data_IF_107688700126
#
_entry.id   IF_107688700126
#
_cell.length_a   1.000
_cell.length_b   1.000
_cell.length_c   1.000
_cell.angle_alpha   90.00
_cell.angle_beta   90.00
_cell.angle_gamma   90.00
#
_symmetry.space_group_name_H-M   'P 1'
#
loop_
_entity.id
_entity.type
_entity.pdbx_description
1 polymer ?
#
# COMPACT_ATOMS: atom_id res chain seq x y z
N UNK A 1 0.59 -44.03 17.72
CA UNK A 1 0.29 -43.29 18.12
C UNK A 1 2.35 -42.97 17.64
N UNK A 2 1.78 -41.40 16.75
CA UNK A 2 3.27 -40.81 16.22
C UNK A 2 3.42 -40.50 14.13
N UNK A 3 2.73 -39.40 13.89
CA UNK A 3 2.86 -39.11 12.92
C UNK A 3 4.08 -38.50 12.48
N UNK A 4 5.34 -38.95 11.96
CA UNK A 4 6.36 -37.99 11.34
C UNK A 4 5.83 -36.97 10.62
N UNK A 5 5.41 -35.71 11.15
CA UNK A 5 5.43 -34.96 10.40
C UNK A 5 6.65 -34.41 8.98
N UNK A 6 6.53 -33.92 8.29
CA UNK A 6 6.54 -33.63 6.78
C UNK A 6 7.58 -32.96 7.34
N UNK A 7 8.99 -32.60 6.87
CA UNK A 7 9.67 -30.95 7.07
C UNK A 7 8.84 -30.87 5.98
N UNK A 8 8.60 -29.70 6.40
CA UNK A 8 7.99 -28.33 4.95
C UNK A 8 9.42 -28.01 4.13
N UNK A 9 9.52 -29.00 2.83
CA UNK A 9 10.57 -28.30 2.26
C UNK A 9 10.35 -27.47 1.81
N UNK A 10 10.91 -25.92 2.26
CA UNK A 10 10.36 -24.84 2.16
C UNK A 10 11.42 -24.83 0.96
N UNK A 11 10.70 -25.05 -0.68
CA UNK A 11 11.83 -25.14 -1.97
C UNK A 11 12.20 -24.08 -1.79
N UNK A 12 14.00 -24.30 -2.19
CA UNK A 12 14.81 -23.40 -2.70
C UNK A 12 14.40 -22.86 -3.81
N UNK A 13 13.73 -21.78 -3.84
CA UNK A 13 13.55 -20.57 -4.87
C UNK A 13 13.98 -19.36 -4.16
N UNK A 14 15.52 -19.07 -3.60
CA UNK A 14 15.75 -17.94 -3.42
C UNK A 14 15.76 -16.90 -3.94
N UNK A 15 14.64 -16.54 -4.43
CA UNK A 15 14.18 -15.24 -5.64
C UNK A 15 14.35 -14.15 -4.35
N UNK A 16 15.11 -13.38 -4.15
CA UNK A 16 15.82 -12.23 -3.51
C UNK A 16 14.26 -11.68 -2.44
N UNK A 17 14.05 -12.42 -1.79
CA UNK A 17 12.61 -11.76 -0.86
C UNK A 17 12.63 -10.56 0.23
N UNK A 18 11.99 -9.34 -0.20
CA UNK A 18 11.91 -8.20 0.47
C UNK A 18 11.46 -8.66 2.10
N UNK A 19 12.18 -8.88 2.79
CA UNK A 19 11.68 -8.80 4.48
C UNK A 19 11.38 -7.28 5.14
N UNK A 20 10.26 -7.16 5.54
CA UNK A 20 10.51 -6.10 6.66
C UNK A 20 10.99 -6.63 8.63
N UNK A 21 11.60 -5.55 8.52
CA UNK A 21 12.39 -5.14 10.03
C UNK A 21 11.94 -5.09 11.13
N UNK A 22 10.69 -4.64 10.92
CA UNK A 22 9.82 -4.58 12.20
C UNK A 22 8.61 -5.68 12.16
N UNK A 23 8.65 -6.46 11.20
CA UNK A 23 7.44 -7.42 11.93
C UNK A 23 8.41 -8.53 10.42
N UNK A 24 7.49 -9.65 10.43
CA UNK A 24 8.07 -11.27 9.82
C UNK A 24 6.93 -11.09 8.30
N UNK A 25 6.52 -9.93 8.11
CA UNK A 25 6.02 -9.78 6.52
C UNK A 25 7.12 -9.85 5.91
N UNK A 26 6.87 -10.83 4.32
CA UNK A 26 7.96 -10.95 3.47
C UNK A 26 7.20 -10.94 2.07
N UNK A 27 7.71 -10.15 0.89
CA UNK A 27 7.37 -9.89 -0.06
C UNK A 27 8.10 -10.14 -1.12
N UNK A 28 8.10 -10.03 -2.67
CA UNK A 28 8.99 -10.40 -3.52
C UNK A 28 9.62 -8.98 -4.66
N UNK A 29 8.36 -7.81 -3.92
CA UNK A 29 8.84 -6.27 -4.85
C UNK A 29 8.94 -6.17 -3.21
N UNK A 30 9.97 -4.65 -3.58
CA UNK A 30 10.75 -3.68 -2.60
C UNK A 30 9.45 -2.70 -2.67
N UNK A 31 8.59 -1.86 -3.91
CA UNK A 31 7.67 -1.53 -3.74
C UNK A 31 6.64 -1.56 -2.61
N UNK A 32 6.36 -2.51 -2.56
CA UNK A 32 5.26 -3.37 -1.83
C UNK A 32 5.56 -3.01 -0.56
N UNK A 33 7.18 -4.13 -0.30
CA UNK A 33 7.37 -3.35 1.48
C UNK A 33 7.62 -2.35 1.51
N UNK A 34 7.90 -1.17 1.00
CA UNK A 34 8.06 0.05 1.26
C UNK A 34 6.79 0.41 1.50
N UNK A 35 5.96 0.38 0.58
CA UNK A 35 4.13 0.48 1.39
C UNK A 35 3.82 0.03 2.52
N UNK A 36 4.04 -1.16 2.68
CA UNK A 36 3.96 -2.13 3.65
C UNK A 36 4.45 -1.09 5.37
N UNK A 37 5.70 -1.08 5.06
CA UNK A 37 6.29 0.13 6.37
C UNK A 37 5.08 1.28 6.05
N UNK A 38 5.27 1.77 5.26
CA UNK A 38 4.21 3.41 5.29
C UNK A 38 2.59 3.35 6.14
N UNK A 39 2.43 2.15 5.55
CA UNK A 39 1.33 1.78 6.23
C UNK A 39 0.80 1.67 7.44
N UNK A 40 1.83 0.43 7.98
CA UNK A 40 1.67 -0.90 9.08
C UNK A 40 2.65 0.27 10.21
N UNK A 41 3.96 1.16 9.89
CA UNK A 41 5.01 1.37 10.81
C UNK A 41 4.99 3.12 11.01
N UNK A 42 5.20 3.43 9.89
CA UNK A 42 4.90 4.91 9.54
C UNK A 42 3.20 5.56 9.54
N UNK A 43 2.59 4.39 9.66
CA UNK A 43 0.97 5.24 9.79
C UNK A 43 0.85 6.51 8.84
N UNK A 44 1.60 6.36 8.09
CA UNK A 44 1.58 7.45 6.56
C UNK A 44 0.62 6.74 5.79
N UNK A 45 -0.20 7.37 5.93
CA UNK A 45 -1.82 7.06 5.19
C UNK A 45 -2.50 8.31 4.79
N UNK A 46 -3.26 8.13 3.96
CA UNK A 46 -3.96 9.15 3.23
C UNK A 46 -5.20 9.09 2.62
N UNK A 47 -5.77 7.91 3.03
CA UNK A 47 -6.61 7.67 2.48
C UNK A 47 -7.49 6.30 3.07
N UNK A 48 -8.75 6.00 3.59
CA UNK A 48 -9.13 5.18 3.77
C UNK A 48 -10.59 4.63 3.07
N UNK A 49 -10.88 3.46 3.07
CA UNK A 49 -11.99 3.25 2.59
C UNK A 49 -12.77 2.23 4.00
N UNK A 50 -13.77 2.81 4.04
CA UNK A 50 -14.75 2.93 5.55
C UNK A 50 -15.63 1.06 4.58
N UNK A 51 -16.01 0.91 3.76
CA UNK A 51 -16.58 -0.10 3.19
C UNK A 51 -15.38 -1.19 2.84
N UNK A 52 -14.50 -1.29 3.27
CA UNK A 52 -12.92 -2.44 2.95
C UNK A 52 -12.37 -2.45 4.18
N UNK A 53 -12.31 -0.94 4.91
CA UNK A 53 -11.30 -1.07 6.09
C UNK A 53 -9.65 -1.16 5.37
N UNK A 54 -9.16 -0.84 4.06
CA UNK A 54 -8.07 -0.61 3.34
C UNK A 54 -8.00 1.01 3.55
N UNK A 55 -6.66 0.73 4.02
CA UNK A 55 -5.12 2.35 3.41
C UNK A 55 -4.81 2.01 2.41
N UNK A 56 -4.91 3.74 2.24
CA UNK A 56 -4.00 3.89 0.98
C UNK A 56 -3.19 5.31 0.90
N UNK A 57 -2.12 4.91 0.59
CA UNK A 57 -1.05 6.47 0.11
C UNK A 57 -1.38 7.37 -0.47
N UNK A 58 -2.03 6.76 -1.64
CA UNK A 58 -2.68 7.61 -2.81
C UNK A 58 -4.37 7.57 -3.58
N UNK A 59 -4.74 8.94 -3.93
CA UNK A 59 -5.70 8.77 -4.77
C UNK A 59 -6.25 8.22 -5.80
N UNK A 60 -5.22 7.59 -6.69
CA UNK A 60 -5.33 7.11 -7.57
C UNK A 60 -5.67 5.16 -7.34
N UNK A 61 -4.71 4.61 -6.45
CA UNK A 61 -4.58 4.04 -5.85
C UNK A 61 -6.58 3.31 -4.92
N UNK A 62 -6.82 4.12 -4.63
CA UNK A 62 -8.38 4.30 -4.12
C UNK A 62 -9.13 4.16 -5.22
N UNK A 63 -9.04 5.33 -6.28
CA UNK A 63 -10.02 5.12 -7.88
C UNK A 63 -10.00 3.76 -8.25
N UNK A 64 -8.91 2.83 -8.17
CA UNK A 64 -8.71 1.77 -8.51
C UNK A 64 -9.54 0.69 -7.91
N UNK A 65 -8.84 0.65 -6.39
CA UNK A 65 -10.06 0.20 -5.46
C UNK A 65 -11.67 -0.17 -6.04
N UNK A 66 -12.27 1.16 -5.59
CA UNK A 66 -13.61 1.54 -6.03
C UNK A 66 -13.80 0.69 -7.36
N UNK A 67 -12.98 0.58 -8.32
CA UNK A 67 -13.67 -0.57 -9.52
C UNK A 67 -13.14 -1.71 -9.74
N UNK A 68 -12.75 -1.93 -8.16
CA UNK A 68 -12.97 -3.79 -8.31
C UNK A 68 -13.41 -4.79 -7.80
N UNK A 69 -14.26 -5.43 -7.96
CA UNK A 69 -15.02 -6.46 -8.07
C UNK A 69 -15.65 -6.93 -6.10
N UNK A 70 -14.20 -7.24 -5.94
CA UNK A 70 -13.97 -7.00 -4.11
C UNK A 70 -14.32 -6.00 -3.76
N UNK A 71 -14.50 -4.71 -4.29
CA UNK A 71 -14.81 -3.79 -3.52
C UNK A 71 -16.56 -3.31 -3.42
N UNK A 72 -16.74 -4.02 -4.87
CA UNK A 72 -18.26 -3.40 -5.06
C UNK A 72 -19.51 -4.66 -4.18
N UNK A 73 -18.68 -6.03 -3.95
CA UNK A 73 -19.34 -6.63 -2.97
C UNK A 73 -19.47 -6.25 -1.58
N UNK A 74 -17.81 -6.01 -1.32
CA UNK A 74 -18.00 -5.57 0.32
C UNK A 74 -18.84 -4.40 0.59
N UNK A 75 -19.03 -3.33 -0.24
CA UNK A 75 -19.85 -2.06 -0.28
C UNK A 75 -21.51 -2.08 -0.49
N UNK A 76 -21.82 -3.53 -0.49
CA UNK A 76 -22.82 -4.02 -1.02
C UNK A 76 -23.57 -4.42 0.52
N UNK A 77 -22.40 -5.27 0.93
CA UNK A 77 -22.69 -5.89 2.13
C UNK A 77 -22.60 -4.59 3.37
N UNK A 78 -21.99 -3.90 3.53
CA UNK A 78 -22.16 -2.79 4.78
C UNK A 78 -22.73 -1.80 3.97
N UNK A 79 -23.40 -1.70 3.15
CA UNK A 79 -24.62 -0.94 2.63
C UNK A 79 -23.99 0.38 2.26
N UNK A 80 -22.49 0.94 1.84
CA UNK A 80 -21.79 2.08 1.18
C UNK A 80 -22.04 2.39 -0.09
N UNK A 81 -22.50 3.60 -0.39
CA UNK A 81 -22.01 4.08 -1.83
C UNK A 81 -20.91 3.51 -2.27
N UNK A 82 -21.06 3.50 -3.55
CA UNK A 82 -19.54 3.29 -4.36
C UNK A 82 -18.97 4.44 -5.34
N UNK A 83 -19.73 5.74 -4.80
CA UNK A 83 -18.97 6.98 -5.01
C UNK A 83 -17.58 7.09 -4.06
N UNK A 84 -16.56 8.19 -4.87
CA UNK A 84 -15.63 8.00 -3.74
C UNK A 84 -15.56 8.76 -2.76
N UNK A 85 -15.79 9.87 -2.44
CA UNK A 85 -16.65 10.69 -1.19
C UNK A 85 -17.47 10.18 -0.24
N UNK A 86 -18.32 8.72 -0.82
CA UNK A 86 -19.41 8.30 0.46
C UNK A 86 -18.12 7.14 1.08
N UNK A 87 -17.43 6.26 -0.04
CA UNK A 87 -16.68 4.99 0.72
C UNK A 87 -15.24 5.90 0.89
N UNK A 88 -14.58 6.67 0.77
CA UNK A 88 -13.76 7.27 0.89
C UNK A 88 -13.38 8.04 2.34
N UNK A 89 -12.46 8.07 2.76
CA UNK A 89 -11.97 9.12 4.03
C UNK A 89 -11.09 9.65 3.38
N UNK A 90 -10.73 10.48 3.63
CA UNK A 90 -9.02 11.45 3.63
C UNK A 90 -8.74 11.81 4.51
N UNK A 91 -8.04 11.36 5.34
CA UNK A 91 -6.97 10.94 6.72
C UNK A 91 -5.69 11.72 6.56
N UNK A 92 -5.44 13.07 6.89
CA UNK A 92 -4.04 13.61 7.20
C UNK A 92 -3.20 13.19 8.57
N UNK A 93 -2.51 11.75 8.49
CA UNK A 93 -1.87 11.85 9.30
C UNK A 93 -0.34 11.76 9.27
N UNK A 94 -0.34 13.72 9.26
CA UNK A 94 0.74 14.33 9.73
C UNK A 94 1.60 13.76 11.14
N UNK A 95 3.02 13.26 11.00
CA UNK A 95 3.41 13.57 12.11
C UNK A 95 5.14 12.76 12.24
N UNK A 96 5.93 14.29 11.85
CA UNK A 96 7.12 14.15 12.73
C UNK A 96 7.61 15.68 12.33
N UNK A 97 7.50 16.85 13.19
CA UNK A 97 7.66 18.42 12.93
C UNK A 97 9.16 18.13 12.56
N UNK A 98 9.14 18.89 12.40
CA UNK A 98 10.87 19.93 11.43
C UNK A 98 11.29 20.05 10.47
N UNK A 99 10.87 20.82 9.93
CA UNK A 99 11.33 21.89 9.56
C UNK A 99 10.39 23.18 8.38
N UNK A 100 10.33 24.31 8.49
CA UNK A 100 9.93 25.10 7.67
C UNK A 100 10.19 25.59 6.47
N UNK A 101 9.07 25.30 5.29
CA UNK A 101 9.64 25.45 3.72
C UNK A 101 8.12 25.45 3.28
N UNK A 102 8.04 26.76 3.06
CA UNK A 102 6.59 27.94 2.46
C UNK A 102 6.26 26.84 1.02
N UNK A 103 5.43 25.84 0.81
CA UNK A 103 4.92 25.39 -0.32
C UNK A 103 3.28 24.40 -0.18
N UNK A 104 2.04 24.99 -0.35
CA UNK A 104 0.96 24.04 0.07
C UNK A 104 1.16 22.79 -0.67
N UNK A 105 -0.16 21.93 -0.79
CA UNK A 105 0.02 20.44 -1.09
C UNK A 105 0.23 20.14 -2.39
N UNK A 106 1.22 20.04 -2.37
CA UNK A 106 1.55 19.53 -3.99
C UNK A 106 1.65 17.63 -4.12
N UNK A 107 -0.06 17.70 -4.16
CA UNK A 107 -0.23 16.39 -4.66
C UNK A 107 0.01 16.20 -6.59
N UNK A 108 1.17 15.95 -6.89
CA UNK A 108 1.47 16.14 -8.50
C UNK A 108 2.37 15.31 -8.98
N UNK A 109 1.60 14.15 -9.54
CA UNK A 109 2.45 13.32 -10.50
C UNK A 109 3.54 12.98 -11.12
N UNK A 110 3.12 11.82 -10.99
CA UNK A 110 4.30 10.68 -12.15
C UNK A 110 5.42 11.77 -12.71
N UNK A 111 6.84 10.79 -12.75
CA UNK A 111 7.30 11.44 -13.75
C UNK A 111 8.06 10.08 -14.38
N UNK A 112 7.64 8.97 -14.74
CA UNK A 112 8.90 8.39 -16.05
C UNK A 112 9.70 8.76 -16.73
N UNK A 113 10.93 8.93 -16.74
CA UNK A 113 11.69 8.99 -17.89
C UNK A 113 12.82 8.06 -17.59
N UNK A 114 12.70 7.18 -18.73
CA UNK A 114 13.66 6.42 -18.99
C UNK A 114 14.22 7.06 -20.65
N UNK A 115 15.34 7.55 -20.62
CA UNK A 115 16.13 7.87 -21.76
C UNK A 115 17.46 7.67 -21.50
N UNK A 116 18.25 6.98 -21.39
CA UNK A 116 19.18 6.12 -22.66
C UNK A 116 20.47 7.24 -22.75
N UNK A 117 21.46 7.00 -22.78
CA UNK A 117 22.66 7.39 -23.53
C UNK A 117 23.85 8.69 -23.08
N UNK A 118 24.51 8.43 -22.96
CA UNK A 118 26.18 8.75 -23.44
C UNK A 118 26.61 10.11 -23.45
N UNK A 119 27.93 9.79 -23.57
CA UNK A 119 29.38 11.01 -23.52
C UNK A 119 29.37 12.33 -22.33
N UNK A 120 30.84 11.70 -22.18
CA UNK A 120 31.79 12.60 -22.09
C UNK A 120 33.14 11.91 -21.86
#
# INVERSE_FOLDING_TARGET
ILQPGSPFKESALSRSQFQCKKCFYKTRSSSVLTRHIKLRHAQDYHFLCKACNLYSLSKEGMEKHIKRSKHLENARKNNIGLRFEECIEKICVGGTDGKKGTEGPICGSLKTVLENESIH
#
